data_IF_988954403690
#
_entry.id   IF_988954403690
#
_cell.length_a   1.000
_cell.length_b   1.000
_cell.length_c   1.000
_cell.angle_alpha   90.00
_cell.angle_beta   90.00
_cell.angle_gamma   90.00
#
_symmetry.space_group_name_H-M   'P 1'
#
loop_
_entity.id
_entity.type
_entity.pdbx_description
1 polymer ?
#
# COMPACT_ATOMS: atom_id res chain seq x y z
N UNK A 1 -16.76 22.88 -11.23
CA UNK A 1 -15.28 22.64 -10.70
C UNK A 1 -15.65 22.68 -9.15
N UNK A 2 -15.72 21.34 -8.75
CA UNK A 2 -15.55 20.87 -6.68
C UNK A 2 -13.82 21.33 -6.60
N UNK A 3 -13.65 22.26 -5.69
CA UNK A 3 -12.78 22.94 -4.86
C UNK A 3 -12.28 21.65 -3.86
N UNK A 4 -11.40 20.47 -4.40
CA UNK A 4 -11.12 19.55 -3.48
C UNK A 4 -10.51 20.11 -2.37
N UNK A 5 -10.85 20.84 -1.06
CA UNK A 5 -10.58 20.78 0.11
C UNK A 5 -9.48 22.33 -0.34
N UNK A 6 -9.97 23.65 -0.23
CA UNK A 6 -9.28 24.50 -0.14
C UNK A 6 -9.36 25.58 1.40
N UNK A 7 -8.19 24.46 2.08
CA UNK A 7 -7.68 25.83 2.81
C UNK A 7 -6.22 24.75 3.27
N UNK A 8 -5.08 25.67 2.72
CA UNK A 8 -3.72 25.10 3.05
C UNK A 8 -3.20 25.24 1.83
N UNK A 9 -1.42 25.84 2.46
CA UNK A 9 -0.94 25.99 0.63
C UNK A 9 -0.32 24.57 0.87
N UNK A 10 0.99 24.51 -0.22
CA UNK A 10 1.16 23.43 -0.74
C UNK A 10 1.42 22.31 -0.08
N UNK A 11 1.61 21.87 1.31
CA UNK A 11 1.94 20.77 2.11
C UNK A 11 0.06 20.34 2.89
N UNK A 12 -0.98 20.60 2.42
CA UNK A 12 -2.11 20.11 2.69
C UNK A 12 -2.85 20.60 4.22
N UNK A 13 -3.67 20.18 4.47
CA UNK A 13 -5.02 21.01 5.44
C UNK A 13 -4.23 21.48 6.71
N UNK A 14 -4.12 22.42 6.88
CA UNK A 14 -3.63 23.13 8.19
C UNK A 14 -4.97 23.27 9.00
N UNK A 15 -5.03 22.29 10.26
CA UNK A 15 -6.20 22.48 10.40
C UNK A 15 -6.88 21.27 10.61
N UNK A 16 -6.71 19.53 9.86
CA UNK A 16 -7.67 18.64 9.91
C UNK A 16 -7.32 17.91 11.17
N UNK A 17 -8.42 17.14 11.88
CA UNK A 17 -8.34 15.87 12.62
C UNK A 17 -7.48 14.70 12.47
N UNK A 18 -7.48 14.39 11.19
CA UNK A 18 -6.49 13.43 10.48
C UNK A 18 -5.07 14.15 10.76
N UNK A 19 -4.56 15.44 10.81
CA UNK A 19 -2.99 15.90 11.06
C UNK A 19 -2.97 15.74 12.47
N UNK A 20 -4.10 16.46 13.42
CA UNK A 20 -3.64 15.94 14.81
C UNK A 20 -3.76 14.83 15.25
N UNK A 21 -4.53 13.84 14.57
CA UNK A 21 -4.51 12.26 15.25
C UNK A 21 -2.97 11.77 14.69
N UNK A 22 -2.52 12.34 13.81
CA UNK A 22 -1.24 11.63 12.96
C UNK A 22 -0.47 12.39 14.14
N UNK A 23 -0.44 13.33 14.32
CA UNK A 23 0.98 13.96 14.87
C UNK A 23 0.90 13.44 16.85
N UNK A 24 -0.19 13.56 16.87
CA UNK A 24 -0.45 12.68 18.38
C UNK A 24 0.49 11.26 18.28
N UNK A 25 -0.07 10.53 17.43
CA UNK A 25 0.39 8.79 17.86
C UNK A 25 1.82 9.25 17.06
N UNK A 26 2.54 10.08 16.21
CA UNK A 26 3.65 9.96 15.80
C UNK A 26 4.44 10.32 16.78
N UNK A 27 3.90 11.47 17.98
CA UNK A 27 4.72 11.86 19.28
C UNK A 27 4.28 11.08 20.55
N UNK A 28 3.26 10.64 20.54
CA UNK A 28 2.92 9.49 21.73
C UNK A 28 2.39 8.27 21.66
N UNK A 29 2.37 7.93 20.14
CA UNK A 29 2.35 6.69 20.31
C UNK A 29 3.35 5.13 20.29
N UNK A 30 2.65 4.61 20.02
CA UNK A 30 3.41 3.37 20.77
C UNK A 30 3.77 2.19 19.90
N UNK A 31 3.69 2.38 18.74
CA UNK A 31 3.78 1.08 17.53
C UNK A 31 4.12 1.96 16.55
N UNK A 32 5.03 1.70 15.60
CA UNK A 32 5.15 1.94 14.36
C UNK A 32 5.20 0.92 13.65
N UNK A 33 3.80 0.96 12.12
CA UNK A 33 3.88 0.02 11.12
C UNK A 33 4.07 0.23 9.83
N UNK A 34 5.40 -0.16 9.12
CA UNK A 34 5.38 0.25 7.76
C UNK A 34 5.15 -0.59 6.90
N UNK A 35 4.73 -0.12 5.75
CA UNK A 35 4.25 -1.20 4.55
C UNK A 35 4.77 -0.40 3.19
N UNK A 36 5.14 -2.22 2.53
CA UNK A 36 6.05 -1.98 1.10
C UNK A 36 5.39 -2.59 0.17
N UNK A 37 5.13 -2.43 -0.49
CA UNK A 37 4.05 -3.38 -1.67
C UNK A 37 5.68 -3.89 -2.62
N UNK A 38 6.43 -5.16 -2.28
CA UNK A 38 7.27 -6.25 -2.83
C UNK A 38 6.55 -6.48 -4.30
N UNK A 39 6.69 -5.97 -5.31
CA UNK A 39 6.20 -6.54 -6.58
C UNK A 39 7.19 -7.31 -7.39
N UNK A 40 6.65 -8.99 -7.43
CA UNK A 40 7.66 -9.82 -8.17
C UNK A 40 7.18 -9.80 -9.47
N UNK A 41 5.85 -9.45 -10.31
CA UNK A 41 5.25 -9.86 -11.37
C UNK A 41 4.28 -8.91 -11.49
N UNK A 42 4.32 -8.81 -12.65
CA UNK A 42 3.31 -7.53 -13.18
C UNK A 42 2.87 -8.37 -14.92
N UNK A 43 1.69 -8.87 -14.52
CA UNK A 43 1.22 -8.95 -16.59
C UNK A 43 0.89 -7.84 -17.06
N UNK A 44 1.13 -8.11 -18.49
CA UNK A 44 0.67 -7.21 -19.28
C UNK A 44 -0.36 -7.75 -20.01
N UNK A 45 -1.21 -6.94 -20.74
CA UNK A 45 -2.71 -7.16 -21.89
C UNK A 45 -1.65 -7.65 -22.80
N UNK A 46 -2.70 -8.64 -23.55
CA UNK A 46 -2.14 -9.72 -24.38
C UNK A 46 -1.39 -8.43 -25.79
N UNK A 47 -1.53 -7.86 -26.20
CA UNK A 47 -0.85 -7.37 -27.36
C UNK A 47 0.57 -6.33 -26.74
N UNK A 48 0.42 -5.86 -25.68
CA UNK A 48 1.72 -5.43 -24.97
C UNK A 48 2.71 -6.39 -24.42
N UNK A 49 1.95 -7.67 -24.33
CA UNK A 49 2.70 -8.60 -24.36
C UNK A 49 3.52 -9.62 -25.65
N UNK A 50 2.83 -9.15 -26.66
CA UNK A 50 3.21 -9.57 -28.07
C UNK A 50 4.26 -8.49 -28.34
N UNK A 51 3.55 -7.29 -28.05
CA UNK A 51 5.03 -6.44 -28.43
C UNK A 51 6.39 -6.51 -27.80
N UNK A 52 6.47 -6.48 -26.67
CA UNK A 52 7.49 -7.11 -25.38
C UNK A 52 8.52 -8.28 -25.88
N UNK A 53 7.71 -9.39 -26.74
CA UNK A 53 8.60 -10.32 -27.07
C UNK A 53 8.93 -9.96 -28.51
N UNK A 54 8.22 -8.99 -29.23
CA UNK A 54 8.66 -8.55 -30.61
C UNK A 54 10.17 -7.27 -30.43
N UNK A 55 10.23 -7.56 -28.98
CA UNK A 55 11.72 -6.38 -28.67
C UNK A 55 11.08 -5.14 -29.15
N UNK A 56 9.76 -4.62 -28.94
CA UNK A 56 9.34 -3.36 -28.90
C UNK A 56 9.73 -2.58 -27.62
N UNK A 57 9.84 -1.20 -27.75
CA UNK A 57 10.30 0.11 -26.26
C UNK A 57 8.65 -0.25 -25.76
N UNK A 58 8.53 -1.52 -24.87
CA UNK A 58 7.47 -0.57 -23.89
C UNK A 58 7.73 0.20 -22.41
N UNK A 59 6.86 1.09 -22.43
CA UNK A 59 7.10 2.06 -21.06
C UNK A 59 5.74 1.90 -20.63
N UNK A 60 5.26 1.80 -19.56
CA UNK A 60 4.00 1.61 -18.26
C UNK A 60 4.04 2.12 -17.28
N UNK A 61 3.53 3.03 -16.22
CA UNK A 61 3.73 4.16 -15.27
C UNK A 61 2.21 3.38 -14.46
N UNK A 62 2.81 3.08 -13.14
CA UNK A 62 1.61 2.38 -12.38
C UNK A 62 1.67 3.38 -11.26
N UNK A 63 0.07 3.91 -10.83
CA UNK A 63 -0.12 4.72 -9.65
C UNK A 63 -0.32 3.39 -8.17
N UNK A 64 0.17 3.65 -7.54
CA UNK A 64 -0.14 3.07 -6.28
C UNK A 64 -0.64 4.04 -5.29
N UNK A 65 -1.90 3.52 -5.27
CA UNK A 65 -3.09 4.23 -4.08
C UNK A 65 -3.18 3.44 -3.05
N UNK A 66 -3.09 4.34 -1.55
CA UNK A 66 -2.64 3.23 -0.16
C UNK A 66 -3.98 4.17 0.93
N UNK A 67 -4.59 4.18 1.14
CA UNK A 67 -5.38 4.18 2.72
C UNK A 67 -5.80 3.33 3.59
N UNK A 68 -4.89 4.06 4.47
CA UNK A 68 -5.04 3.11 5.87
C UNK A 68 -5.90 3.76 6.88
N UNK A 69 -6.32 2.86 7.93
CA UNK A 69 -7.52 3.59 8.53
C UNK A 69 -7.38 2.80 10.20
N UNK A 70 -7.50 3.10 11.06
CA UNK A 70 -7.67 2.67 12.15
C UNK A 70 -9.28 2.42 12.64
N UNK A 71 -9.42 1.01 13.26
CA UNK A 71 -10.69 0.84 13.52
C UNK A 71 -11.27 1.79 14.26
N UNK A 72 -12.69 2.01 14.28
CA UNK A 72 -13.63 2.87 14.53
C UNK A 72 -13.37 3.94 14.71
N UNK A 73 -12.32 4.62 14.13
CA UNK A 73 -12.26 6.01 13.64
C UNK A 73 -13.19 6.89 12.45
N UNK A 74 -13.11 8.36 11.97
CA UNK A 74 -13.42 8.97 11.59
C UNK A 74 -12.43 9.66 10.40
N UNK A 75 -11.04 9.30 10.42
CA UNK A 75 -10.24 9.79 9.87
C UNK A 75 -9.11 8.61 9.35
N UNK A 76 -8.40 9.14 8.36
CA UNK A 76 -7.19 8.21 7.85
C UNK A 76 -6.12 8.36 8.59
N UNK A 77 -5.08 7.14 8.55
CA UNK A 77 -3.43 7.10 9.52
C UNK A 77 -2.42 7.88 7.99
N UNK A 78 -2.94 7.51 7.13
CA UNK A 78 -1.99 7.68 5.78
C UNK A 78 -3.03 7.52 4.82
N UNK A 79 -2.87 8.82 3.71
CA UNK A 79 -3.59 8.80 2.53
C UNK A 79 -3.20 9.03 1.32
N UNK A 80 -2.97 8.53 0.45
CA UNK A 80 -2.15 8.68 -1.06
C UNK A 80 -3.05 7.98 -2.25
N UNK A 81 -3.18 9.26 -2.73
CA UNK A 81 -4.03 8.89 -3.91
C UNK A 81 -3.94 9.54 -5.05
N UNK A 82 -4.27 9.41 -6.24
CA UNK A 82 -4.01 9.75 -7.48
C UNK A 82 -5.13 11.46 -7.59
N UNK A 83 -6.11 11.32 -6.95
CA UNK A 83 -6.59 12.62 -6.67
C UNK A 83 -5.90 13.85 -5.99
N UNK A 84 -5.08 13.27 -4.93
CA UNK A 84 -4.84 14.44 -4.00
C UNK A 84 -3.67 14.96 -4.73
N UNK A 85 -2.62 14.25 -5.66
CA UNK A 85 -1.59 14.38 -6.36
C UNK A 85 -0.32 13.67 -5.09
N UNK A 86 -1.08 12.56 -4.56
CA UNK A 86 0.37 11.63 -3.75
C UNK A 86 0.10 10.38 -3.71
N UNK A 87 0.02 9.52 -4.49
CA UNK A 87 -0.08 8.01 -4.56
C UNK A 87 1.31 8.13 -5.44
N UNK A 88 2.05 7.03 -4.78
CA UNK A 88 3.43 6.21 -5.26
C UNK A 88 3.27 5.51 -6.51
N UNK A 89 4.35 6.44 -7.39
CA UNK A 89 4.25 6.12 -8.53
C UNK A 89 5.90 5.48 -9.00
N UNK A 90 5.76 4.52 -10.00
CA UNK A 90 6.88 3.58 -10.31
C UNK A 90 6.17 3.45 -11.70
N UNK A 91 7.81 2.95 -12.51
CA UNK A 91 7.72 2.95 -13.98
C UNK A 91 7.78 1.00 -13.72
N UNK A 92 7.57 0.38 -14.69
CA UNK A 92 7.47 -0.71 -15.27
C UNK A 92 8.90 -1.38 -15.03
N UNK A 93 10.22 -0.35 -15.01
CA UNK A 93 11.36 -0.63 -15.12
C UNK A 93 12.46 -0.57 -13.80
N UNK A 94 11.31 0.42 -13.62
CA UNK A 94 11.87 0.42 -11.86
C UNK A 94 11.48 -0.70 -10.89
N UNK A 95 10.26 -1.55 -11.53
CA UNK A 95 9.73 -2.73 -10.56
C UNK A 95 10.37 -4.00 -10.87
N UNK A 96 10.58 -4.07 -12.07
CA UNK A 96 10.46 -5.63 -12.68
C UNK A 96 12.24 -5.66 -13.67
N UNK A 97 12.64 -4.07 -13.90
CA UNK A 97 14.02 -4.10 -14.65
C UNK A 97 15.20 -3.18 -14.42
N UNK A 98 15.52 -3.09 -12.72
CA UNK A 98 15.82 -2.02 -12.57
C UNK A 98 17.35 -1.85 -12.77
N UNK A 99 17.66 -2.85 -13.57
CA UNK A 99 19.15 -2.77 -14.40
C UNK A 99 19.19 -1.74 -15.36
N UNK A 100 18.09 -1.29 -15.97
CA UNK A 100 17.71 -0.73 -16.80
C UNK A 100 17.96 0.62 -16.62
N UNK A 101 17.28 0.87 -15.49
CA UNK A 101 16.98 2.90 -14.89
C UNK A 101 18.42 2.85 -13.84
N UNK A 102 19.48 1.92 -13.88
CA UNK A 102 20.66 2.09 -13.26
C UNK A 102 20.44 1.89 -11.66
N UNK A 103 19.65 1.14 -11.29
CA UNK A 103 18.63 0.90 -10.26
C UNK A 103 19.87 -0.93 -9.63
N UNK A 104 20.26 -0.74 -8.32
CA UNK A 104 20.76 -1.84 -8.18
C UNK A 104 19.84 -3.12 -7.42
N UNK A 105 18.88 -2.38 -7.15
CA UNK A 105 17.41 -3.39 -6.57
C UNK A 105 16.27 -2.98 -6.66
N UNK A 106 15.20 -3.74 -7.28
CA UNK A 106 13.72 -2.93 -7.57
C UNK A 106 13.28 -2.03 -6.66
N UNK A 107 12.59 -1.23 -7.19
CA UNK A 107 12.09 -0.11 -6.25
C UNK A 107 10.88 -0.09 -5.76
N UNK A 108 10.56 -1.09 -4.91
CA UNK A 108 9.28 -1.35 -4.43
C UNK A 108 8.53 -0.18 -4.06
N UNK A 109 7.14 -0.17 -4.02
CA UNK A 109 6.60 1.53 -3.52
C UNK A 109 6.32 1.25 -1.87
N UNK A 110 6.70 2.29 -0.99
CA UNK A 110 6.52 2.38 0.19
C UNK A 110 5.01 3.01 0.31
N UNK A 111 4.53 2.24 0.78
CA UNK A 111 3.14 2.37 1.15
C UNK A 111 2.48 3.52 1.63
N UNK A 112 3.00 3.06 2.84
CA UNK A 112 2.75 4.30 3.98
C UNK A 112 3.85 3.68 5.43
N UNK A 113 3.99 4.65 6.13
CA UNK A 113 3.90 4.79 7.93
C UNK A 113 3.36 5.02 8.60
N UNK A 114 2.62 4.62 9.24
CA UNK A 114 1.46 4.40 10.42
C UNK A 114 2.10 4.29 11.62
N UNK A 115 1.64 5.10 12.67
CA UNK A 115 1.63 4.92 14.33
C UNK A 115 0.41 4.99 14.08
N UNK A 116 0.17 3.66 15.81
CA UNK A 116 -0.92 3.04 16.44
C UNK A 116 -0.58 3.51 18.12
N UNK A 117 -1.79 3.90 18.75
CA UNK A 117 -1.30 4.25 19.90
C UNK A 117 -2.76 2.64 20.95
N UNK A 118 -2.00 2.10 21.70
CA UNK A 118 -2.54 1.29 22.73
C UNK A 118 -3.77 2.03 23.08
N UNK A 119 -3.92 3.07 23.79
CA UNK A 119 -5.09 3.53 24.23
C UNK A 119 -6.44 3.77 23.38
N UNK A 120 -6.32 3.31 21.74
CA UNK A 120 -7.23 3.35 21.08
C UNK A 120 -7.72 1.62 20.87
N UNK A 121 -7.36 1.14 21.61
CA UNK A 121 -7.70 -0.48 21.53
C UNK A 121 -9.09 -0.23 22.03
N UNK A 122 -9.93 -1.11 21.20
CA UNK A 122 -11.35 -1.57 21.68
C UNK A 122 -11.82 -2.25 22.93
N UNK A 123 -10.63 -3.05 23.39
CA UNK A 123 -10.68 -3.35 24.56
C UNK A 123 -8.89 -3.43 25.20
N UNK A 124 -8.99 -3.32 26.79
CA UNK A 124 -7.65 -2.57 27.22
C UNK A 124 -6.66 -3.84 26.92
N UNK A 125 -6.74 -5.22 26.67
CA UNK A 125 -5.90 -6.18 26.40
C UNK A 125 -6.15 -6.83 24.69
N UNK A 126 -7.00 -5.89 24.14
CA UNK A 126 -7.05 -6.01 22.66
C UNK A 126 -5.84 -5.99 21.67
N UNK A 127 -6.08 -5.92 20.39
CA UNK A 127 -5.31 -6.05 19.23
C UNK A 127 -5.57 -4.30 19.07
N UNK A 128 -4.62 -3.85 18.36
CA UNK A 128 -4.81 -2.24 17.41
C UNK A 128 -5.37 -2.97 16.55
N UNK A 129 -6.23 -2.26 15.70
CA UNK A 129 -6.73 -3.03 14.59
C UNK A 129 -6.63 -2.23 13.45
N UNK A 130 -6.57 -2.06 12.45
CA UNK A 130 -6.69 -1.52 11.28
C UNK A 130 -6.62 -1.84 9.81
N UNK A 131 -7.42 -1.00 9.00
CA UNK A 131 -7.48 -1.65 7.24
C UNK A 131 -6.20 -0.77 6.89
N UNK A 132 -5.98 -2.21 5.16
CA UNK A 132 -5.50 -0.48 4.31
C UNK A 132 -6.13 -1.00 3.38
N UNK A 133 -6.51 0.03 2.22
CA UNK A 133 -7.20 -0.03 1.07
C UNK A 133 -6.00 0.48 0.27
N UNK A 134 -5.57 -1.25 -0.82
CA UNK A 134 -4.76 -0.87 -1.82
C UNK A 134 -5.26 -1.06 -3.10
N UNK A 135 -5.19 0.20 -4.61
CA UNK A 135 -5.63 0.51 -5.25
C UNK A 135 -4.29 0.60 -6.29
N UNK A 136 -4.04 -0.10 -7.50
CA UNK A 136 -3.41 -0.61 -8.31
C UNK A 136 -3.86 -0.08 -9.72
N UNK A 137 -3.89 1.59 -9.98
CA UNK A 137 -4.16 1.51 -11.85
C UNK A 137 -3.67 1.36 -12.75
N UNK A 138 -4.94 0.98 -13.93
CA UNK A 138 -3.95 0.15 -15.29
C UNK A 138 -2.91 1.50 -15.65
N UNK A 139 -2.15 1.36 -16.18
CA UNK A 139 -1.35 2.26 -16.37
C UNK A 139 -1.55 2.65 -18.10
N UNK A 140 -1.43 4.26 -18.53
CA UNK A 140 -1.46 4.25 -20.36
C UNK A 140 -0.02 3.68 -20.27
N UNK A 141 0.06 2.47 -21.58
CA UNK A 141 1.00 2.12 -22.08
C UNK A 141 1.55 3.06 -23.37
N UNK A 142 2.94 2.47 -23.36
CA UNK A 142 3.53 3.36 -24.52
C UNK A 142 4.00 2.14 -25.44
N UNK A 143 4.22 2.13 -26.66
CA UNK A 143 5.08 1.19 -27.25
C UNK A 143 6.03 1.92 -28.72
N UNK A 144 7.47 1.59 -28.03
CA UNK A 144 8.28 2.54 -28.86
C UNK A 144 7.91 4.00 -29.48
N UNK A 145 7.33 4.92 -28.59
CA UNK A 145 6.87 6.20 -28.44
C UNK A 145 5.79 6.28 -28.59
N UNK A 146 5.12 5.90 -28.58
CA UNK A 146 3.18 6.06 -28.98
C UNK A 146 2.40 5.70 -28.04
N UNK A 147 1.68 5.92 -27.53
CA UNK A 147 0.42 5.97 -26.49
C UNK A 147 -0.25 4.56 -27.06
N UNK A 148 -0.63 3.30 -26.35
CA UNK A 148 -1.06 2.24 -26.87
C UNK A 148 -2.28 2.50 -25.83
N UNK A 149 -3.84 3.28 -26.52
CA UNK A 149 -4.99 3.30 -25.94
C UNK A 149 -5.86 1.77 -26.36
N UNK A 150 -5.61 1.21 -27.34
CA UNK A 150 -6.56 -0.12 -27.81
C UNK A 150 -6.97 -0.96 -26.26
N UNK A 151 -8.48 -0.85 -25.85
CA UNK A 151 -8.83 -1.43 -24.75
C UNK A 151 -8.65 -0.65 -23.78
N UNK A 152 -7.79 0.88 -23.58
CA UNK A 152 -7.43 1.18 -22.21
C UNK A 152 -9.03 1.73 -21.79
N UNK A 153 -9.30 1.33 -20.41
CA UNK A 153 -10.75 2.35 -20.11
C UNK A 153 -9.79 2.89 -18.64
N UNK A 154 -9.96 4.43 -18.84
CA UNK A 154 -9.42 5.12 -17.70
C UNK A 154 -10.09 4.91 -16.74
N UNK A 155 -9.33 4.80 -15.28
CA UNK A 155 -9.76 4.44 -14.34
C UNK A 155 -10.15 3.23 -13.62
N UNK A 156 -9.75 2.16 -14.72
CA UNK A 156 -9.32 0.70 -14.50
C UNK A 156 -8.35 0.44 -13.88
N UNK A 157 -8.05 -0.39 -12.49
CA UNK A 157 -7.48 -1.17 -11.87
C UNK A 157 -7.05 -2.57 -11.90
N UNK A 158 -5.64 -2.60 -12.13
CA UNK A 158 -4.85 -3.99 -11.88
C UNK A 158 -5.62 -5.04 -10.63
N UNK A 159 -5.56 -4.10 -9.50
CA UNK A 159 -6.20 -4.45 -8.55
C UNK A 159 -6.66 -3.63 -7.54
N UNK A 160 -7.53 -4.17 -6.61
CA UNK A 160 -8.73 -3.25 -5.92
C UNK A 160 -8.58 -4.05 -4.83
N UNK A 161 -8.00 -3.79 -3.19
CA UNK A 161 -8.55 -4.99 -2.10
C UNK A 161 -8.50 -4.15 -0.75
N UNK A 162 -9.19 -4.63 0.00
CA UNK A 162 -9.05 -4.38 1.56
C UNK A 162 -8.78 -5.02 2.16
N UNK A 163 -7.48 -5.07 3.03
CA UNK A 163 -6.79 -5.67 4.12
C UNK A 163 -7.36 -5.00 5.68
N UNK A 164 -8.16 -5.89 6.66
CA UNK A 164 -8.58 -5.78 7.71
C UNK A 164 -7.18 -6.61 8.63
N UNK A 165 -6.12 -5.75 9.28
CA UNK A 165 -5.36 -5.98 10.35
C UNK A 165 -5.45 -6.23 11.45
N UNK A 166 -5.05 -7.15 12.28
CA UNK A 166 -4.48 -7.21 14.21
C UNK A 166 -3.72 -7.04 14.18
N UNK A 167 -3.01 -6.45 14.97
CA UNK A 167 -1.43 -5.98 15.68
C UNK A 167 -1.52 -6.58 16.77
N UNK A 168 -0.87 -7.51 17.34
CA UNK A 168 -0.96 -8.09 18.71
C UNK A 168 0.29 -7.71 19.22
N UNK A 169 1.02 -7.06 20.11
CA UNK A 169 2.15 -7.31 21.10
C UNK A 169 2.16 -9.10 22.07
N UNK A 170 3.19 -10.00 21.86
CA UNK A 170 3.29 -10.55 22.76
C UNK A 170 4.85 -10.51 23.37
N UNK A 171 4.33 -10.10 25.12
CA UNK A 171 5.33 -10.08 25.86
C UNK A 171 6.69 -11.10 25.74
N UNK A 172 5.98 -12.20 25.55
CA UNK A 172 7.20 -13.78 24.98
C UNK A 172 7.64 -13.45 23.30
N UNK A 173 7.07 -13.45 22.56
CA UNK A 173 7.36 -13.47 20.81
C UNK A 173 7.24 -12.22 20.46
N UNK A 174 7.40 -10.72 20.97
CA UNK A 174 7.00 -9.36 20.54
C UNK A 174 5.50 -9.04 19.63
N UNK A 175 5.94 -9.53 18.56
CA UNK A 175 4.60 -8.81 17.73
C UNK A 175 3.65 -9.66 16.68
N UNK A 176 2.61 -10.11 16.58
CA UNK A 176 1.98 -10.86 15.83
C UNK A 176 0.96 -9.71 14.74
N UNK A 177 0.32 -10.42 13.65
CA UNK A 177 -0.29 -9.51 12.95
C UNK A 177 -1.38 -10.80 12.29
N UNK A 178 -2.78 -10.43 12.51
CA UNK A 178 -3.38 -11.19 12.25
C UNK A 178 -4.03 -10.57 11.24
N UNK A 179 -4.43 -11.22 9.76
CA UNK A 179 -5.01 -10.50 8.72
C UNK A 179 -6.15 -11.08 8.15
N UNK A 180 -7.52 -10.37 7.46
CA UNK A 180 -7.90 -10.92 6.48
C UNK A 180 -8.71 -10.28 5.23
N UNK A 181 -8.86 -10.60 4.39
CA UNK A 181 -9.45 -9.60 3.12
C UNK A 181 -10.98 -9.17 3.27
N UNK A 182 -11.54 -8.17 3.35
CA UNK A 182 -12.86 -7.59 3.39
C UNK A 182 -13.78 -8.43 2.32
N UNK A 183 -13.16 -9.23 0.94
CA UNK A 183 -14.09 -9.66 0.27
C UNK A 183 -14.88 -11.15 1.27
N UNK A 184 -13.93 -12.03 2.09
CA UNK A 184 -13.91 -12.65 2.75
C UNK A 184 -14.45 -12.59 4.15
N UNK A 185 -13.84 -11.58 5.17
CA UNK A 185 -14.53 -11.09 6.45
C UNK A 185 -14.50 -10.25 6.14
N UNK A 186 -15.79 -9.58 5.89
CA UNK A 186 -15.84 -7.85 5.87
C UNK A 186 -15.77 -7.29 7.20
N UNK A 187 -15.33 -6.12 7.49
CA UNK A 187 -15.22 -4.90 8.71
C UNK A 187 -14.52 -6.07 9.84
N UNK A 188 -13.83 -6.81 9.63
CA UNK A 188 -12.93 -7.43 10.49
C UNK A 188 -11.84 -8.02 10.27
N UNK A 189 -10.72 -8.31 10.88
CA UNK A 189 -9.80 -8.72 10.88
C UNK A 189 -9.68 -10.23 10.89
N UNK A 190 -9.04 -10.86 9.87
CA UNK A 190 -9.22 -12.60 9.85
C UNK A 190 -8.50 -13.05 10.97
N UNK A 191 -8.72 -14.39 10.70
CA UNK A 191 -7.78 -15.38 11.82
C UNK A 191 -6.20 -15.13 11.29
N UNK A 192 -6.26 -15.66 9.66
CA UNK A 192 -4.76 -15.78 8.95
C UNK A 192 -3.05 -14.84 10.03
N UNK A 193 -2.60 -15.62 10.11
CA UNK A 193 -1.44 -15.37 10.77
C UNK A 193 -0.34 -14.59 9.63
N UNK A 194 -0.45 -13.58 9.47
CA UNK A 194 1.03 -13.30 8.99
C UNK A 194 2.53 -13.90 8.86
N UNK A 195 2.73 -14.28 7.63
CA UNK A 195 4.33 -14.96 7.98
C UNK A 195 5.51 -14.31 8.50
N UNK A 196 6.09 -14.71 9.41
CA UNK A 196 7.18 -13.92 10.26
C UNK A 196 8.33 -14.35 10.09
N UNK A 197 9.43 -13.28 9.28
CA UNK A 197 10.41 -13.63 8.80
C UNK A 197 11.53 -13.27 9.81
N UNK A 198 11.49 -12.22 10.51
CA UNK A 198 12.65 -11.80 11.38
C UNK A 198 12.92 -10.57 10.64
N UNK A 199 13.62 -9.44 11.49
CA UNK A 199 14.33 -8.58 10.73
C UNK A 199 15.43 -7.54 11.37
N UNK A 200 15.95 -6.67 11.01
CA UNK A 200 16.58 -5.24 12.01
C UNK A 200 16.17 -4.41 12.22
N UNK A 201 15.86 -3.86 13.02
CA UNK A 201 14.96 -2.65 13.10
C UNK A 201 13.35 -2.91 13.57
N UNK A 202 13.11 -4.10 13.54
CA UNK A 202 11.75 -4.31 13.60
C UNK A 202 11.68 -5.91 13.68
N UNK A 203 10.00 -6.40 13.17
CA UNK A 203 9.55 -7.54 13.24
C UNK A 203 8.85 -7.28 11.83
N UNK A 204 9.48 -8.24 11.16
CA UNK A 204 8.96 -8.22 9.25
C UNK A 204 7.74 -9.30 9.34
N UNK A 205 6.91 -8.93 8.74
CA UNK A 205 5.97 -9.68 8.16
C UNK A 205 5.56 -9.96 7.03
N UNK A 206 5.17 -11.05 5.74
CA UNK A 206 4.73 -11.27 4.53
C UNK A 206 3.52 -11.74 4.26
N UNK A 207 2.69 -10.86 3.41
CA UNK A 207 1.11 -11.20 3.25
C UNK A 207 1.20 -11.12 1.50
N UNK A 208 0.66 -12.50 1.31
CA UNK A 208 0.57 -12.39 -0.38
C UNK A 208 -0.62 -11.52 -0.80
N UNK A 209 0.10 -10.78 -1.94
CA UNK A 209 -1.50 -9.89 -2.44
C UNK A 209 -1.11 -10.13 -4.17
N UNK A 210 -2.37 -10.60 -4.33
CA UNK A 210 -1.88 -11.36 -5.77
C UNK A 210 -3.54 -11.25 -6.84
N UNK A 211 -3.72 -11.33 -7.60
CA UNK A 211 -5.00 -11.22 -8.76
C UNK A 211 -4.74 -12.14 -9.95
N UNK A 212 -5.79 -12.61 -9.76
CA UNK A 212 -6.26 -13.69 -11.10
C UNK A 212 -6.60 -13.08 -12.57
N UNK A 213 -6.44 -11.77 -12.42
CA UNK A 213 -6.76 -10.82 -13.56
C UNK A 213 -5.62 -11.27 -14.95
N UNK A 214 -5.65 -10.73 -16.06
CA UNK A 214 -4.98 -10.03 -16.75
C UNK A 214 -5.21 -9.18 -17.65
N UNK A 215 -4.84 -7.69 -17.51
CA UNK A 215 -3.22 -7.56 -16.48
C UNK A 215 -3.75 -7.52 -14.87
N UNK A 216 -2.36 -7.74 -14.47
CA UNK A 216 -2.68 -8.28 -12.87
C UNK A 216 -1.41 -8.41 -12.42
N UNK A 217 -1.20 -8.25 -11.29
CA UNK A 217 -0.01 -8.29 -10.17
C UNK A 217 0.03 -9.47 -9.38
N UNK A 218 1.23 -10.01 -8.92
CA UNK A 218 1.76 -10.93 -8.23
C UNK A 218 2.69 -10.21 -7.34
N UNK A 219 2.02 -9.62 -5.80
CA UNK A 219 3.13 -9.02 -4.93
C UNK A 219 3.13 -9.65 -3.53
N UNK A 220 4.23 -9.11 -2.45
CA UNK A 220 3.90 -9.35 -1.31
C UNK A 220 3.86 -7.98 -0.53
N UNK A 221 2.45 -7.94 0.27
CA UNK A 221 2.53 -6.58 1.27
C UNK A 221 3.83 -6.87 2.44
N UNK A 222 5.08 -6.48 2.35
CA UNK A 222 5.63 -6.62 3.86
C UNK A 222 5.44 -5.63 4.75
N UNK A 223 5.15 -5.96 5.86
CA UNK A 223 4.91 -5.59 7.10
C UNK A 223 6.03 -5.06 8.42
N UNK A 224 6.55 -4.21 8.69
CA UNK A 224 7.56 -3.72 9.51
C UNK A 224 6.90 -3.15 10.72
N UNK A 225 6.40 -3.80 11.90
CA UNK A 225 6.20 -3.70 13.01
C UNK A 225 7.57 -3.39 13.90
N UNK A 226 7.20 -2.14 15.00
CA UNK A 226 8.44 -2.19 16.00
C UNK A 226 8.17 -1.31 17.15
N UNK A 227 8.28 -1.28 17.78
CA UNK A 227 8.04 -0.18 19.15
C UNK A 227 8.30 1.09 18.74
N UNK A 228 7.77 1.96 19.21
CA UNK A 228 7.69 3.31 18.75
C UNK A 228 7.67 4.04 20.07
N UNK A 229 8.10 5.49 20.04
CA UNK A 229 8.36 6.32 21.29
C UNK A 229 8.52 5.51 23.01
N UNK A 230 9.12 4.34 22.86
CA UNK A 230 9.49 3.52 24.19
C UNK A 230 11.09 3.84 24.16
#
# INVERSE_FOLDING_TARGET
AFVHRSHSGHYGIVNSEEGYQNLSRFLFGDVRVDGVLEVRKITLPPRIEKAMKDKKKIRASYHFETVVRPRGARYDLSRRVVDEGSAVFRTFDELLKPEREGLAEARHPHLFSTYLSVKNRTKSQGPLVFSIDLRIQVPEYEVDGFLFLDDHIKGSSLLRVTLHLAVDRDDANGWEIRYGFDDTTPGRPGRTKAERVGGTGGMVFRIPITSSTRPGIDATLRLTASAWNT
#
